data_IF_849179656659
#
_entry.id   IF_849179656659
#
_cell.length_a   1.000
_cell.length_b   1.000
_cell.length_c   1.000
_cell.angle_alpha   90.00
_cell.angle_beta   90.00
_cell.angle_gamma   90.00
#
_symmetry.space_group_name_H-M   'P 1'
#
loop_
_entity.id
_entity.type
_entity.pdbx_description
1 polymer ?
#
# COMPACT_ATOMS: atom_id res chain seq x y z
N UNK A 1 10.31 -4.09 -13.43
CA UNK A 1 9.59 -3.99 -14.69
C UNK A 1 9.46 -2.17 -15.40
N UNK A 2 9.68 -1.22 -14.28
CA UNK A 2 9.80 -0.11 -14.81
C UNK A 2 10.67 0.47 -16.10
N UNK A 3 12.09 -0.30 -16.18
CA UNK A 3 13.29 -0.22 -16.08
C UNK A 3 12.97 -0.24 -17.78
N UNK A 4 12.81 -1.96 -17.88
CA UNK A 4 12.57 -2.68 -18.90
C UNK A 4 11.34 -1.58 -19.54
N UNK A 5 9.91 -1.12 -19.16
CA UNK A 5 9.09 -0.63 -19.83
C UNK A 5 9.61 0.76 -20.49
N UNK A 6 10.60 1.35 -19.79
CA UNK A 6 11.42 2.59 -20.52
C UNK A 6 12.18 2.23 -21.35
N UNK A 7 13.01 0.96 -21.33
CA UNK A 7 13.69 0.42 -22.76
C UNK A 7 13.10 0.19 -24.08
N UNK A 8 11.97 -0.61 -23.51
CA UNK A 8 11.33 -1.10 -24.81
C UNK A 8 10.18 -0.03 -25.52
N UNK A 9 9.83 0.43 -23.96
CA UNK A 9 8.58 1.26 -24.84
C UNK A 9 9.62 2.84 -25.69
N UNK A 10 10.60 3.33 -25.34
CA UNK A 10 11.52 4.24 -25.74
C UNK A 10 11.67 3.93 -27.35
N UNK A 11 12.49 2.85 -27.38
CA UNK A 11 12.74 1.69 -28.33
C UNK A 11 11.72 1.90 -29.58
N UNK A 12 10.48 1.11 -28.77
CA UNK A 12 9.38 1.13 -29.66
C UNK A 12 8.47 2.09 -30.26
N UNK A 13 8.38 3.37 -29.23
CA UNK A 13 7.97 4.57 -30.11
C UNK A 13 9.16 5.46 -30.64
N UNK A 14 10.47 5.18 -30.62
CA UNK A 14 11.18 5.68 -31.63
C UNK A 14 11.06 5.11 -33.11
N UNK A 15 10.64 3.66 -33.03
CA UNK A 15 10.80 3.09 -34.12
C UNK A 15 9.46 3.09 -35.25
N UNK A 16 8.46 3.70 -34.36
CA UNK A 16 7.06 3.52 -34.81
C UNK A 16 6.88 4.98 -35.65
N UNK A 17 7.95 6.27 -34.60
CA UNK A 17 7.82 7.47 -35.11
C UNK A 17 8.70 7.83 -36.20
N UNK A 18 9.45 6.80 -36.19
CA UNK A 18 10.37 6.70 -37.64
C UNK A 18 10.00 6.67 -38.89
N UNK A 19 9.17 5.08 -38.65
CA UNK A 19 8.23 4.71 -40.03
C UNK A 19 7.03 5.89 -39.88
N UNK A 20 6.70 6.49 -39.64
CA UNK A 20 5.20 7.52 -39.66
C UNK A 20 6.05 8.73 -40.41
N UNK A 21 7.25 9.05 -40.02
CA UNK A 21 8.24 9.64 -40.66
C UNK A 21 8.55 9.48 -41.78
N UNK A 22 9.17 8.59 -42.24
CA UNK A 22 9.78 7.60 -43.52
C UNK A 22 9.02 7.60 -43.97
N UNK A 23 7.86 7.17 -44.62
CA UNK A 23 6.72 6.56 -45.23
C UNK A 23 5.44 7.32 -45.43
N UNK A 24 5.60 8.34 -46.25
CA UNK A 24 4.83 9.80 -46.19
C UNK A 24 3.17 9.04 -47.55
N UNK A 25 3.77 7.75 -48.21
CA UNK A 25 2.64 7.17 -48.81
C UNK A 25 1.48 5.83 -48.78
N UNK A 26 1.58 6.01 -47.40
CA UNK A 26 0.56 5.14 -46.86
C UNK A 26 -0.87 5.36 -46.81
N UNK A 27 -1.63 4.74 -47.12
CA UNK A 27 -3.12 4.80 -46.88
C UNK A 27 -3.19 5.86 -45.79
N UNK A 28 -4.18 6.98 -45.60
CA UNK A 28 -4.86 7.42 -44.46
C UNK A 28 -5.17 6.61 -43.34
N UNK A 29 -6.21 5.57 -43.36
CA UNK A 29 -5.84 4.40 -42.62
C UNK A 29 -5.02 4.01 -41.35
N UNK A 30 -4.08 3.29 -42.50
CA UNK A 30 -2.61 2.78 -41.70
C UNK A 30 -1.95 3.35 -40.91
N UNK A 31 -1.72 4.97 -42.24
CA UNK A 31 -1.24 6.33 -40.82
C UNK A 31 -1.50 6.83 -39.45
N UNK A 32 -2.73 6.44 -39.67
CA UNK A 32 -3.60 6.75 -38.80
C UNK A 32 -3.45 5.77 -37.36
N UNK A 33 -3.65 4.55 -38.04
CA UNK A 33 -3.16 3.40 -37.33
C UNK A 33 -1.64 3.65 -36.29
N UNK A 34 -0.64 3.98 -37.33
CA UNK A 34 0.56 3.64 -36.47
C UNK A 34 0.56 5.02 -35.58
N UNK A 35 0.20 6.24 -36.27
CA UNK A 35 0.23 7.25 -35.38
C UNK A 35 -0.34 7.20 -33.97
N UNK A 36 -1.60 6.74 -33.59
CA UNK A 36 -2.17 5.48 -32.46
C UNK A 36 -1.39 4.68 -31.29
N UNK A 37 -0.54 4.14 -32.37
CA UNK A 37 0.08 3.38 -31.61
C UNK A 37 1.24 4.05 -31.22
N UNK A 38 1.84 4.62 -31.84
CA UNK A 38 2.89 5.74 -31.66
C UNK A 38 2.87 6.83 -30.04
N UNK A 39 1.52 7.30 -30.23
CA UNK A 39 1.26 7.89 -29.11
C UNK A 39 0.71 6.85 -27.41
N UNK A 40 0.25 5.79 -28.03
CA UNK A 40 -0.17 4.55 -26.76
C UNK A 40 1.41 4.26 -26.62
N UNK A 41 2.51 3.99 -26.96
CA UNK A 41 3.48 3.65 -26.51
C UNK A 41 4.57 4.77 -26.46
N UNK A 42 4.21 6.05 -26.31
CA UNK A 42 4.91 7.65 -26.02
C UNK A 42 4.47 7.60 -24.39
N UNK A 43 3.25 7.16 -23.91
CA UNK A 43 1.78 7.28 -22.95
C UNK A 43 3.01 6.24 -21.75
N UNK A 44 2.81 5.04 -22.31
CA UNK A 44 3.56 3.99 -21.95
C UNK A 44 5.19 4.33 -21.63
N UNK A 45 6.14 5.06 -22.09
CA UNK A 45 6.75 4.76 -21.88
C UNK A 45 6.76 6.32 -20.77
N UNK A 46 6.29 7.57 -20.83
CA UNK A 46 6.01 8.58 -19.85
C UNK A 46 5.40 7.89 -18.64
N UNK A 47 4.03 6.82 -18.93
CA UNK A 47 4.23 6.27 -17.56
C UNK A 47 5.30 5.32 -16.65
N UNK A 48 6.27 4.56 -17.70
CA UNK A 48 7.35 3.86 -16.64
C UNK A 48 7.81 5.08 -16.41
N UNK A 49 8.51 6.26 -16.65
CA UNK A 49 9.58 7.03 -15.99
C UNK A 49 8.56 7.23 -14.53
N UNK A 50 7.31 7.75 -14.75
CA UNK A 50 6.62 7.86 -13.42
C UNK A 50 6.48 6.62 -12.89
N UNK A 51 6.29 5.29 -13.34
CA UNK A 51 6.24 4.65 -12.00
C UNK A 51 7.79 4.05 -11.39
N UNK A 52 8.50 4.51 -12.20
CA UNK A 52 10.47 4.59 -11.27
C UNK A 52 10.76 5.73 -11.01
N UNK A 53 9.98 6.81 -11.21
CA UNK A 53 10.48 8.27 -10.01
C UNK A 53 9.59 7.90 -8.91
N UNK A 54 8.07 7.25 -8.84
CA UNK A 54 7.09 7.00 -7.78
C UNK A 54 7.77 5.71 -7.11
N UNK A 55 8.86 4.70 -7.60
CA UNK A 55 9.77 4.13 -6.94
C UNK A 55 10.67 4.67 -5.65
N UNK A 56 11.25 5.68 -6.32
CA UNK A 56 12.47 6.67 -5.92
C UNK A 56 11.52 7.22 -5.01
N UNK A 57 10.72 7.93 -5.22
CA UNK A 57 10.12 9.18 -4.10
C UNK A 57 9.09 7.99 -3.10
N UNK A 58 8.69 7.14 -2.98
CA UNK A 58 8.06 6.75 -2.21
C UNK A 58 6.44 7.34 -1.99
N UNK A 59 6.29 8.39 -2.66
CA UNK A 59 4.78 8.84 -2.64
C UNK A 59 3.90 7.70 -3.63
N UNK A 60 2.87 8.03 -2.27
CA UNK A 60 1.48 6.64 -2.97
C UNK A 60 0.79 7.44 -4.11
N UNK A 61 0.83 8.88 -3.89
CA UNK A 61 -0.12 8.86 -5.06
C UNK A 61 0.49 8.60 -6.49
N UNK A 62 1.68 8.49 -6.39
CA UNK A 62 2.36 8.54 -7.98
C UNK A 62 1.72 6.84 -8.02
N UNK A 63 2.56 6.50 -7.36
CA UNK A 63 2.33 4.58 -7.09
C UNK A 63 0.81 4.34 -7.85
N UNK A 64 -0.41 5.35 -7.10
CA UNK A 64 -1.75 5.05 -7.27
C UNK A 64 -1.95 5.83 -9.10
N UNK A 65 -1.46 6.80 -9.12
CA UNK A 65 -1.60 7.17 -10.85
C UNK A 65 -0.77 6.38 -11.71
N UNK A 66 0.26 5.57 -11.31
CA UNK A 66 0.73 4.72 -12.20
C UNK A 66 -0.63 3.32 -12.31
N UNK A 67 -1.04 3.02 -11.29
CA UNK A 67 -1.73 1.93 -11.51
C UNK A 67 -2.51 2.35 -12.19
N UNK A 68 -3.86 3.54 -12.34
CA UNK A 68 -4.58 3.32 -12.94
C UNK A 68 -4.10 3.62 -14.66
N UNK A 69 -3.18 3.79 -14.76
CA UNK A 69 -2.07 4.14 -16.00
C UNK A 69 -2.50 2.90 -16.84
N UNK A 70 -1.42 1.90 -16.30
CA UNK A 70 -1.48 0.47 -16.40
C UNK A 70 -2.83 0.23 -16.77
N UNK A 71 -3.77 0.15 -16.21
CA UNK A 71 -4.97 -0.52 -16.26
C UNK A 71 -5.23 0.29 -17.70
N UNK A 72 -5.99 1.85 -17.73
CA UNK A 72 -6.17 2.42 -19.02
C UNK A 72 -5.44 1.55 -20.44
N UNK A 73 -4.19 1.23 -20.20
CA UNK A 73 -3.10 0.99 -21.00
C UNK A 73 -3.63 -0.26 -21.78
N UNK A 74 -3.76 -1.33 -20.55
CA UNK A 74 -4.40 -2.73 -20.54
C UNK A 74 -5.09 -3.31 -21.56
N UNK A 75 -6.65 -1.72 -21.09
CA UNK A 75 -7.94 -1.94 -22.10
C UNK A 75 -8.19 -1.46 -23.44
N UNK A 76 -6.61 -0.58 -23.28
CA UNK A 76 -6.61 0.24 -24.63
C UNK A 76 -5.92 -1.58 -25.67
N UNK A 77 -4.82 -1.35 -25.20
CA UNK A 77 -3.85 -3.13 -25.84
C UNK A 77 -5.22 -3.82 -25.99
N UNK A 78 -5.74 -4.04 -25.33
CA UNK A 78 -7.73 -5.11 -25.55
C UNK A 78 -8.02 -5.00 -26.76
N UNK A 79 -8.46 -3.67 -26.75
CA UNK A 79 -9.14 -3.10 -27.67
C UNK A 79 -7.96 -2.82 -29.25
N UNK A 80 -6.78 -2.34 -29.36
CA UNK A 80 -6.09 -2.76 -30.21
C UNK A 80 -6.22 -3.97 -30.70
N UNK A 81 -5.67 -4.80 -30.13
CA UNK A 81 -5.28 -6.38 -30.12
C UNK A 81 -6.57 -7.04 -30.85
N UNK A 82 -7.34 -6.56 -30.62
CA UNK A 82 -9.58 -7.10 -30.92
C UNK A 82 -9.46 -6.42 -32.19
N UNK A 83 -9.03 -5.12 -32.44
CA UNK A 83 -9.42 -4.49 -33.33
C UNK A 83 -8.27 -5.10 -34.84
N UNK A 84 -7.10 -5.33 -34.76
CA UNK A 84 -6.06 -5.82 -35.33
C UNK A 84 -6.28 -7.13 -35.78
N UNK A 85 -6.59 -7.88 -34.71
CA UNK A 85 -7.11 -9.07 -35.29
C UNK A 85 -8.60 -9.10 -35.86
N UNK A 86 -9.63 -8.37 -35.81
CA UNK A 86 -10.64 -7.93 -36.75
C UNK A 86 -9.79 -7.97 -37.77
N UNK A 87 -9.06 -6.96 -38.30
CA UNK A 87 -8.64 -6.47 -39.75
C UNK A 87 -7.80 -7.61 -40.18
N UNK A 88 -7.07 -8.11 -39.43
CA UNK A 88 -5.95 -9.93 -40.07
C UNK A 88 -6.77 -10.61 -39.96
N UNK A 89 -8.08 -10.55 -39.15
CA UNK A 89 -9.19 -11.75 -40.20
C UNK A 89 -9.78 -11.44 -41.26
N UNK A 90 -10.08 -10.20 -41.05
CA UNK A 90 -11.04 -10.10 -42.75
C UNK A 90 -10.31 -9.15 -43.84
N UNK A 91 -9.02 -8.92 -43.88
CA UNK A 91 -8.41 -9.36 -44.78
C UNK A 91 -7.59 -10.49 -45.22
N UNK A 92 -7.35 -11.35 -44.43
CA UNK A 92 -6.65 -12.34 -44.87
C UNK A 92 -7.67 -12.92 -45.72
N UNK A 93 -9.00 -12.76 -45.24
CA UNK A 93 -10.10 -13.35 -46.20
C UNK A 93 -10.33 -12.68 -47.64
N UNK A 94 -10.18 -11.32 -47.63
CA UNK A 94 -10.33 -11.00 -48.91
C UNK A 94 -8.86 -11.26 -49.79
N UNK A 95 -7.73 -10.66 -49.19
CA UNK A 95 -6.56 -11.33 -49.91
C UNK A 95 -6.13 -12.26 -50.00
N UNK A 96 -6.86 -13.59 -49.28
CA UNK A 96 -6.69 -14.89 -50.04
C UNK A 96 -7.22 -15.05 -51.38
N UNK A 97 -8.33 -14.64 -50.99
CA UNK A 97 -9.11 -14.16 -52.82
C UNK A 97 -8.22 -13.53 -53.77
N UNK A 98 -8.02 -12.51 -53.95
CA UNK A 98 -7.82 -11.52 -54.49
C UNK A 98 -5.86 -11.45 -55.25
N UNK A 99 -5.26 -11.96 -53.84
CA UNK A 99 -3.96 -11.74 -54.31
C UNK A 99 -3.01 -13.60 -54.36
N UNK A 100 -3.94 -14.05 -53.84
CA UNK A 100 -3.22 -15.71 -54.10
C UNK A 100 -4.08 -16.50 -55.31
N UNK A 101 -5.08 -15.90 -55.76
CA UNK A 101 -6.65 -16.59 -56.55
C UNK A 101 -6.26 -16.24 -57.92
N UNK A 102 -6.37 -15.11 -58.07
CA UNK A 102 -5.87 -13.86 -59.08
C UNK A 102 -4.59 -13.69 -59.82
N UNK A 103 -3.84 -13.85 -59.12
CA UNK A 103 -2.43 -13.38 -59.39
C UNK A 103 -1.49 -14.56 -59.51
N UNK A 104 -1.38 -15.52 -59.44
CA UNK A 104 -0.48 -16.89 -59.61
C UNK A 104 -1.53 -18.02 -59.81
N UNK A 105 -0.83 -18.22 -61.01
CA UNK A 105 -1.82 -19.26 -61.94
C UNK A 105 -1.34 -20.93 -61.61
N UNK A 106 0.10 -21.22 -60.93
CA UNK A 106 0.67 -22.48 -60.51
C UNK A 106 -0.14 -22.85 -59.00
N UNK A 107 -0.79 -23.78 -59.11
CA UNK A 107 -1.65 -24.68 -57.77
C UNK A 107 -1.04 -25.16 -56.81
N UNK A 108 0.34 -24.93 -56.50
CA UNK A 108 1.35 -25.16 -55.68
C UNK A 108 2.15 -23.99 -55.00
N UNK A 109 2.21 -22.69 -55.97
CA UNK A 109 2.00 -21.90 -55.26
C UNK A 109 1.04 -21.13 -54.52
N UNK A 110 -0.29 -21.41 -55.02
CA UNK A 110 -1.57 -21.07 -53.82
C UNK A 110 -1.07 -21.37 -52.78
N UNK A 111 -0.75 -22.99 -53.05
CA UNK A 111 -1.12 -23.64 -51.41
C UNK A 111 -0.07 -23.21 -50.53
N UNK A 112 1.26 -22.44 -50.78
CA UNK A 112 1.93 -22.06 -50.22
C UNK A 112 1.28 -20.18 -49.68
N UNK A 113 0.80 -19.85 -50.87
CA UNK A 113 0.26 -18.40 -50.07
C UNK A 113 -0.45 -18.75 -49.46
N UNK A 114 -1.48 -19.44 -48.99
CA UNK A 114 -2.48 -19.76 -48.01
C UNK A 114 -2.01 -19.97 -47.10
N UNK A 115 -1.21 -20.91 -46.83
CA UNK A 115 -0.50 -21.84 -46.05
C UNK A 115 0.55 -20.62 -44.74
N UNK A 116 0.84 -19.83 -46.00
CA UNK A 116 1.83 -18.34 -45.39
C UNK A 116 0.81 -17.52 -44.48
N UNK A 117 0.08 -17.26 -44.92
CA UNK A 117 -0.79 -16.43 -44.83
C UNK A 117 -2.00 -17.21 -42.97
N UNK A 118 -1.99 -17.83 -43.41
CA UNK A 118 -2.52 -19.24 -41.80
C UNK A 118 -1.69 -18.98 -40.90
N UNK A 119 -0.47 -19.30 -41.05
CA UNK A 119 0.52 -19.37 -40.05
C UNK A 119 0.85 -17.90 -39.85
N UNK A 120 1.03 -16.65 -40.39
CA UNK A 120 1.12 -15.62 -39.89
C UNK A 120 0.17 -15.24 -39.09
N UNK A 121 -1.08 -15.43 -39.31
CA UNK A 121 -2.63 -15.49 -38.19
C UNK A 121 -2.17 -15.94 -37.28
N UNK A 122 -1.87 -17.21 -36.74
CA UNK A 122 -1.47 -18.30 -36.00
C UNK A 122 -0.31 -17.44 -34.86
N UNK A 123 0.07 -17.27 -35.59
CA UNK A 123 1.66 -16.69 -35.03
C UNK A 123 0.94 -14.88 -34.23
N UNK A 124 0.30 -14.39 -34.88
CA UNK A 124 -0.12 -12.97 -34.59
C UNK A 124 -1.14 -12.89 -33.25
N UNK A 125 -1.81 -13.84 -33.14
CA UNK A 125 -2.37 -14.32 -32.48
C UNK A 125 -2.04 -14.51 -31.39
N UNK A 126 -1.11 -15.56 -31.30
CA UNK A 126 0.01 -15.90 -30.00
C UNK A 126 0.96 -15.29 -29.01
N UNK A 127 1.28 -14.49 -30.03
CA UNK A 127 2.31 -13.15 -29.47
C UNK A 127 1.22 -11.93 -28.74
N UNK A 128 0.18 -11.71 -29.56
CA UNK A 128 -0.89 -10.99 -28.69
C UNK A 128 -1.40 -11.58 -27.37
N UNK A 129 -1.51 -12.64 -27.74
CA UNK A 129 -2.10 -13.54 -26.13
C UNK A 129 -0.88 -13.51 -25.24
N UNK A 130 0.10 -13.37 -25.52
CA UNK A 130 1.29 -14.00 -24.96
C UNK A 130 1.25 -12.10 -24.05
N UNK A 131 1.86 -11.43 -24.75
CA UNK A 131 1.34 -9.72 -24.18
C UNK A 131 0.52 -9.67 -23.66
N UNK A 132 -0.94 -10.09 -23.95
CA UNK A 132 -2.01 -9.45 -23.17
C UNK A 132 -1.71 -10.14 -21.59
N UNK A 133 -1.53 -11.39 -21.54
CA UNK A 133 -1.02 -12.64 -20.40
C UNK A 133 -0.32 -11.36 -19.37
N UNK A 134 0.82 -11.24 -19.99
CA UNK A 134 2.08 -10.56 -19.20
C UNK A 134 1.72 -9.37 -18.91
N UNK A 135 0.74 -8.10 -19.64
CA UNK A 135 0.37 -7.26 -19.12
C UNK A 135 -0.88 -6.81 -18.37
N UNK A 136 -1.58 -8.25 -18.11
CA UNK A 136 -2.56 -8.47 -17.03
C UNK A 136 -1.49 -8.60 -15.74
N UNK A 137 -0.75 -9.65 -16.00
CA UNK A 137 -0.06 -10.18 -14.97
C UNK A 137 0.76 -8.97 -13.98
N UNK A 138 1.28 -7.63 -14.59
CA UNK A 138 2.11 -6.79 -13.97
C UNK A 138 0.52 -5.90 -13.82
N UNK A 139 -0.35 -5.86 -14.11
CA UNK A 139 -1.83 -5.50 -13.43
C UNK A 139 -1.97 -5.61 -12.44
N UNK A 140 -2.16 -6.93 -12.26
CA UNK A 140 -1.93 -7.71 -11.04
C UNK A 140 -1.27 -7.28 -9.65
N UNK A 141 0.26 -7.65 -9.93
CA UNK A 141 1.22 -6.91 -9.34
C UNK A 141 0.93 -6.10 -8.40
N UNK A 142 0.85 -4.46 -9.65
CA UNK A 142 1.16 -3.69 -9.16
C UNK A 142 -0.69 -3.17 -8.59
N UNK A 143 -1.75 -3.72 -8.80
CA UNK A 143 -2.75 -3.68 -7.78
C UNK A 143 -2.75 -4.44 -6.10
N UNK A 144 -1.93 -5.46 -5.95
CA UNK A 144 -1.54 -5.72 -5.01
C UNK A 144 -1.12 -4.83 -3.93
N UNK A 145 -0.06 -4.88 -4.68
CA UNK A 145 0.91 -3.27 -4.43
C UNK A 145 0.63 -2.58 -3.74
N UNK A 146 -0.69 -1.21 -4.72
CA UNK A 146 -1.11 -0.38 -4.16
C UNK A 146 -1.88 -0.74 -3.11
N UNK A 147 -3.08 -1.83 -2.92
CA UNK A 147 -3.72 -2.67 -1.69
C UNK A 147 -2.80 -2.47 -0.43
N UNK A 148 -1.54 -3.22 -0.82
CA UNK A 148 -0.73 -3.34 0.28
C UNK A 148 -0.30 -2.16 1.05
N UNK A 149 -0.07 -0.92 0.39
CA UNK A 149 0.52 0.39 0.38
C UNK A 149 -0.61 1.18 1.18
N UNK A 150 -1.79 1.03 0.83
CA UNK A 150 -2.91 1.65 1.31
C UNK A 150 -3.31 0.64 2.61
N UNK A 151 -3.15 -0.37 2.86
CA UNK A 151 -3.47 -0.83 4.18
C UNK A 151 -2.49 -0.55 4.96
N UNK A 152 -1.43 -0.56 5.10
CA UNK A 152 -0.06 0.00 5.80
C UNK A 152 -0.44 1.96 6.29
N UNK A 153 -0.79 2.02 5.49
CA UNK A 153 -1.05 3.55 5.50
C UNK A 153 -2.28 3.66 6.88
N UNK A 154 -3.15 2.64 6.29
CA UNK A 154 -4.47 3.00 7.29
C UNK A 154 -4.00 2.36 8.47
N UNK A 155 -3.42 1.50 9.18
CA UNK A 155 -2.70 0.75 9.95
C UNK A 155 -2.05 1.75 10.44
N UNK A 156 -1.33 2.47 10.22
CA UNK A 156 -0.42 3.41 10.76
C UNK A 156 -1.05 4.55 11.50
N UNK A 157 -2.33 5.13 10.63
CA UNK A 157 -3.66 5.72 10.89
C UNK A 157 -3.90 5.84 12.24
N UNK A 158 -4.57 4.13 11.98
CA UNK A 158 -5.11 4.05 13.13
C UNK A 158 -4.62 3.65 14.44
N UNK A 159 -2.90 3.58 14.33
CA UNK A 159 -2.25 3.54 15.76
C UNK A 159 -1.99 5.01 16.12
N UNK A 160 -1.79 5.90 15.41
CA UNK A 160 -1.57 7.11 15.97
C UNK A 160 -3.02 7.68 16.54
N UNK A 161 -4.21 7.73 15.95
CA UNK A 161 -5.65 7.70 16.58
C UNK A 161 -5.43 7.12 18.18
N UNK A 162 -5.34 5.39 17.85
CA UNK A 162 -5.04 4.73 19.43
C UNK A 162 -4.31 5.56 20.31
N UNK A 163 -3.01 5.52 19.89
CA UNK A 163 -1.57 6.42 20.53
C UNK A 163 -2.61 7.82 21.21
N UNK A 164 -2.96 8.25 20.47
CA UNK A 164 -3.43 9.80 21.11
C UNK A 164 -4.70 9.41 22.00
N UNK A 165 -5.70 8.34 21.73
CA UNK A 165 -6.27 8.44 22.45
C UNK A 165 -6.09 7.47 23.91
N UNK A 166 -4.88 6.80 24.07
CA UNK A 166 -4.13 6.40 25.16
C UNK A 166 -3.93 7.40 26.22
N UNK A 167 -3.07 8.14 25.57
CA UNK A 167 -2.27 9.85 25.73
C UNK A 167 -3.71 10.69 26.32
N UNK A 168 -4.79 10.28 25.84
CA UNK A 168 -5.78 11.44 26.33
C UNK A 168 -6.52 10.81 27.62
N UNK A 169 -6.61 9.65 27.71
CA UNK A 169 -7.13 8.73 28.78
C UNK A 169 -6.24 9.37 30.25
N UNK A 170 -4.79 9.36 30.34
CA UNK A 170 -3.72 9.72 31.59
C UNK A 170 -4.08 11.17 31.57
N UNK A 171 -4.26 12.19 30.60
CA UNK A 171 -4.33 13.05 30.66
C UNK A 171 -5.74 14.08 31.18
N UNK A 172 -6.97 13.00 31.51
CA UNK A 172 -7.79 13.32 31.91
C UNK A 172 -7.56 12.35 33.50
N UNK A 173 -7.28 11.88 33.40
CA UNK A 173 -6.54 11.35 35.04
C UNK A 173 -5.80 11.98 35.99
N UNK A 174 -4.69 12.47 35.32
CA UNK A 174 -3.60 13.78 35.96
C UNK A 174 -5.17 15.01 36.55
N UNK A 175 -5.73 14.60 37.91
CA UNK A 175 -6.08 15.64 38.76
C UNK A 175 -5.01 17.22 38.83
N UNK A 176 -5.71 18.14 38.91
CA UNK A 176 -5.44 19.35 39.33
C UNK A 176 -4.10 18.95 40.48
N UNK A 177 -2.78 19.03 39.70
CA UNK A 177 -1.64 19.14 40.57
C UNK A 177 -1.43 20.60 41.30
N UNK A 178 -2.14 20.74 42.61
CA UNK A 178 -2.57 21.85 43.14
C UNK A 178 -1.40 22.73 42.77
N UNK A 179 -2.40 23.67 42.14
CA UNK A 179 -1.55 24.98 42.33
C UNK A 179 -1.03 25.34 43.96
N UNK A 180 0.04 24.94 44.01
CA UNK A 180 0.40 25.63 45.59
C UNK A 180 -0.51 26.85 46.01
N UNK A 181 -1.11 26.99 47.08
CA UNK A 181 -1.61 28.14 47.34
C UNK A 181 -0.52 28.91 47.79
N UNK A 182 -0.38 29.92 47.02
CA UNK A 182 0.68 30.54 47.43
C UNK A 182 0.88 31.92 46.79
N UNK A 183 0.41 32.78 46.99
CA UNK A 183 0.55 34.65 46.30
C UNK A 183 -0.90 35.24 46.00
N UNK A 184 -1.37 35.75 47.10
CA UNK A 184 -2.27 36.88 47.02
C UNK A 184 -1.75 38.04 45.94
N UNK A 185 -2.66 38.28 44.83
CA UNK A 185 -2.54 39.00 43.73
C UNK A 185 -4.26 39.38 43.82
N UNK A 186 -4.76 40.18 44.45
CA UNK A 186 -6.22 40.98 44.49
C UNK A 186 -5.82 41.76 42.94
N UNK A 187 -6.91 42.09 42.03
CA UNK A 187 -7.78 43.42 41.22
C UNK A 187 -7.84 42.70 40.11
N UNK A 188 -9.55 43.54 40.08
CA UNK A 188 -9.86 43.87 39.06
C UNK A 188 -10.09 43.32 37.95
N UNK A 189 -11.12 42.55 37.18
CA UNK A 189 -11.98 42.98 37.17
C UNK A 189 -11.72 43.04 35.32
N UNK A 190 -12.65 42.94 34.19
CA UNK A 190 -14.19 43.11 34.19
C UNK A 190 -14.84 42.35 32.41
N UNK A 191 -15.91 41.53 32.76
CA UNK A 191 -16.86 41.24 31.71
C UNK A 191 -16.44 40.29 30.38
N UNK A 192 -16.90 39.57 30.01
CA UNK A 192 -18.33 39.25 29.74
C UNK A 192 -18.56 37.87 29.13
N UNK A 193 -19.74 37.08 29.34
CA UNK A 193 -20.52 36.45 28.22
C UNK A 193 -21.28 35.45 28.96
N UNK A 194 -22.44 34.91 28.87
CA UNK A 194 -22.90 33.95 29.71
C UNK A 194 -23.48 33.06 28.61
N UNK A 195 -22.30 31.73 29.44
CA UNK A 195 -22.92 30.56 29.14
C UNK A 195 -24.39 30.00 30.33
N UNK A 196 -25.10 29.82 29.20
CA UNK A 196 -26.36 28.89 30.44
C UNK A 196 -25.57 27.85 31.07
N UNK A 197 -25.36 28.19 32.28
CA UNK A 197 -24.79 27.57 33.51
C UNK A 197 -25.82 26.31 33.40
N UNK A 198 -25.48 25.10 33.54
CA UNK A 198 -26.50 23.47 33.66
C UNK A 198 -26.39 23.63 35.46
N UNK A 199 -27.54 23.90 36.16
CA UNK A 199 -27.28 23.67 37.37
C UNK A 199 -27.95 22.59 38.08
N UNK A 200 -26.97 21.82 37.84
CA UNK A 200 -26.98 20.46 38.42
C UNK A 200 -26.03 20.63 39.90
N UNK A 201 -26.30 19.85 40.80
CA UNK A 201 -25.34 19.96 42.31
C UNK A 201 -23.93 19.29 41.67
N UNK A 202 -23.32 20.17 41.80
CA UNK A 202 -21.91 20.59 41.47
C UNK A 202 -21.27 18.95 42.25
N UNK A 203 -21.17 17.93 41.39
CA UNK A 203 -20.25 17.04 41.22
C UNK A 203 -18.83 17.09 42.68
N UNK A 204 -19.42 17.17 43.58
CA UNK A 204 -18.13 16.82 44.79
C UNK A 204 -17.95 15.72 44.78
N UNK A 205 -16.69 15.50 44.15
CA UNK A 205 -15.50 13.93 44.51
C UNK A 205 -15.11 13.80 45.97
N UNK A 206 -15.59 14.34 46.88
CA UNK A 206 -15.56 14.14 48.31
C UNK A 206 -16.57 13.51 49.20
N UNK A 207 -17.92 13.93 48.56
CA UNK A 207 -18.88 13.51 48.91
C UNK A 207 -19.00 12.39 49.80
N UNK A 208 -18.72 11.33 48.60
CA UNK A 208 -18.45 9.82 49.11
C UNK A 208 -18.12 10.15 50.51
N UNK A 209 -17.16 10.63 50.98
CA UNK A 209 -16.39 10.68 52.45
C UNK A 209 -17.07 11.31 53.72
N UNK A 210 -17.95 11.78 53.11
CA UNK A 210 -19.23 12.12 54.52
C UNK A 210 -20.51 12.59 54.73
N UNK A 211 -20.97 11.15 53.58
CA UNK A 211 -21.88 10.25 54.15
C UNK A 211 -21.87 9.54 55.07
N UNK A 212 -22.51 10.07 56.82
CA UNK A 212 -22.54 9.53 57.56
C UNK A 212 -23.54 8.54 57.54
N UNK A 213 -23.02 6.89 57.37
CA UNK A 213 -23.58 5.33 56.94
C UNK A 213 -24.74 5.61 58.16
N UNK A 214 -25.94 6.25 57.87
CA UNK A 214 -27.12 5.86 58.77
C UNK A 214 -27.59 4.96 57.41
N UNK A 215 -27.62 3.27 57.76
CA UNK A 215 -28.63 2.06 57.69
C UNK A 215 -29.47 2.54 56.47
N UNK A 216 -28.90 1.95 54.98
CA UNK A 216 -29.98 1.45 54.51
C UNK A 216 -29.38 0.43 53.86
N UNK A 217 -29.06 -0.86 55.20
CA UNK A 217 -29.42 -2.46 55.13
C UNK A 217 -30.51 -2.61 53.46
N UNK A 218 -30.34 -2.81 53.00
CA UNK A 218 -30.70 -3.99 52.35
C UNK A 218 -29.82 -5.42 51.62
N UNK A 219 -30.18 -6.30 52.74
CA UNK A 219 -29.46 -7.31 52.10
C UNK A 219 -30.12 -8.10 51.35
N UNK A 220 -28.81 -8.40 50.23
CA UNK A 220 -28.61 -9.38 49.62
C UNK A 220 -26.87 -10.38 50.66
N UNK A 221 -27.61 -11.24 51.21
CA UNK A 221 -26.65 -12.03 51.85
C UNK A 221 -26.30 -13.15 51.14
N UNK A 222 -25.34 -13.19 50.73
CA UNK A 222 -24.94 -15.01 49.99
C UNK A 222 -23.33 -15.05 50.55
N UNK A 223 -23.58 -16.49 51.30
CA UNK A 223 -22.65 -16.68 52.24
C UNK A 223 -20.76 -16.54 51.36
N UNK A 224 -20.20 -16.11 52.17
CA UNK A 224 -18.54 -15.76 52.73
C UNK A 224 -17.63 -16.76 51.66
N UNK A 225 -18.15 -16.31 50.24
CA UNK A 225 -17.25 -16.25 49.29
C UNK A 225 -16.85 -15.06 48.90
N UNK A 226 -15.63 -14.34 47.85
CA UNK A 226 -15.94 -13.03 47.40
C UNK A 226 -16.23 -13.85 46.02
N UNK A 227 -16.87 -12.95 45.34
CA UNK A 227 -17.51 -12.94 44.16
C UNK A 227 -16.20 -12.51 43.04
N UNK A 228 -16.01 -13.57 42.74
CA UNK A 228 -14.72 -13.23 41.43
C UNK A 228 -14.83 -12.24 40.35
N UNK A 229 -14.51 -10.68 40.08
CA UNK A 229 -14.75 -9.82 39.41
C UNK A 229 -15.18 -10.33 38.00
N UNK A 230 -16.54 -10.18 38.07
CA UNK A 230 -17.90 -10.41 36.68
C UNK A 230 -17.43 -8.73 36.21
N UNK A 231 -16.50 -8.93 35.22
CA UNK A 231 -16.76 -8.30 34.21
C UNK A 231 -17.70 -8.04 33.18
N UNK A 232 -18.65 -7.04 33.07
CA UNK A 232 -19.91 -7.52 31.17
C UNK A 232 -19.22 -6.93 30.32
N UNK A 233 -19.31 -8.16 29.64
CA UNK A 233 -18.62 -8.13 28.49
C UNK A 233 -19.20 -6.80 27.31
N UNK A 234 -18.32 -6.44 26.24
CA UNK A 234 -19.29 -5.49 25.12
C UNK A 234 -20.43 -6.92 24.54
N UNK A 235 -21.76 -6.53 24.77
CA UNK A 235 -22.60 -7.72 23.96
C UNK A 235 -23.74 -8.29 25.34
N UNK A 236 -23.44 -7.41 26.69
CA UNK A 236 -24.69 -8.01 27.82
C UNK A 236 -24.86 -9.54 28.25
N UNK A 237 -23.52 -10.29 28.11
CA UNK A 237 -23.43 -11.22 29.16
C UNK A 237 -22.68 -11.15 30.09
N UNK A 238 -22.45 -11.36 30.93
CA UNK A 238 -21.77 -11.40 32.19
C UNK A 238 -20.54 -12.27 31.94
N UNK A 239 -19.04 -12.04 32.05
CA UNK A 239 -18.45 -13.52 31.83
C UNK A 239 -17.35 -12.95 32.57
N UNK A 240 -16.54 -14.47 33.51
CA UNK A 240 -15.59 -14.36 33.89
C UNK A 240 -14.36 -14.58 33.61
N UNK A 241 -13.03 -14.11 34.67
CA UNK A 241 -11.70 -13.83 33.65
C UNK A 241 -11.45 -15.57 33.31
N UNK A 242 -11.67 -16.38 33.40
CA UNK A 242 -11.45 -17.66 33.32
C UNK A 242 -12.05 -17.90 31.90
N UNK A 243 -13.23 -18.11 32.02
CA UNK A 243 -14.41 -17.89 30.32
C UNK A 243 -13.54 -16.94 29.39
N UNK A 244 -13.06 -15.60 29.81
CA UNK A 244 -12.55 -14.96 28.98
C UNK A 244 -11.12 -15.38 28.60
N UNK A 245 -10.21 -15.75 29.21
CA UNK A 245 -9.04 -16.61 29.17
C UNK A 245 -9.16 -18.18 28.22
N UNK A 246 -10.21 -18.77 28.53
CA UNK A 246 -10.35 -19.99 27.86
C UNK A 246 -10.71 -19.81 26.74
N UNK A 247 -11.66 -18.54 26.31
CA UNK A 247 -12.21 -18.57 24.79
C UNK A 247 -10.99 -17.58 24.10
N UNK A 248 -10.03 -17.18 24.58
CA UNK A 248 -8.83 -16.37 23.85
C UNK A 248 -8.08 -17.94 23.58
N UNK A 249 -7.85 -18.41 24.42
CA UNK A 249 -6.87 -19.87 24.45
C UNK A 249 -7.47 -20.57 23.07
N UNK A 250 -8.88 -20.88 23.30
CA UNK A 250 -9.50 -21.67 22.21
C UNK A 250 -9.14 -21.08 20.73
N UNK A 251 -9.64 -19.99 21.27
CA UNK A 251 -9.87 -19.06 19.67
C UNK A 251 -7.83 -19.18 18.95
N UNK A 252 -7.03 -18.89 19.84
CA UNK A 252 -5.78 -19.20 19.41
C UNK A 252 -4.86 -20.37 19.21
N UNK A 253 -5.72 -21.38 19.38
CA UNK A 253 -5.47 -22.94 18.93
C UNK A 253 -5.87 -23.26 17.72
N UNK A 254 -7.40 -22.35 17.69
CA UNK A 254 -8.24 -22.97 16.00
C UNK A 254 -6.97 -21.81 14.92
N UNK A 255 -6.29 -21.15 15.65
CA UNK A 255 -5.38 -20.06 14.29
C UNK A 255 -4.13 -20.79 13.87
N UNK A 256 -3.48 -21.78 14.92
CA UNK A 256 -2.34 -21.95 14.89
C UNK A 256 -2.81 -23.85 14.45
N UNK A 257 -3.89 -24.24 14.17
CA UNK A 257 -4.57 -25.58 13.55
C UNK A 257 -4.75 -24.91 12.34
N UNK A 258 -5.19 -24.13 12.10
CA UNK A 258 -5.55 -23.27 10.91
C UNK A 258 -4.30 -23.37 9.94
N UNK A 259 -3.15 -22.63 10.47
CA UNK A 259 -1.76 -22.31 10.29
C UNK A 259 -1.06 -23.27 9.82
N UNK A 260 -1.06 -24.27 10.57
CA UNK A 260 0.13 -26.00 10.30
C UNK A 260 -1.19 -26.31 9.05
N UNK A 261 -2.49 -26.30 8.91
CA UNK A 261 -2.76 -26.65 7.71
C UNK A 261 -2.55 -26.42 6.08
N UNK A 262 -2.09 -24.83 6.13
CA UNK A 262 -1.22 -24.32 4.76
C UNK A 262 0.07 -25.02 4.64
N UNK A 263 -0.01 -25.87 3.58
CA UNK A 263 1.07 -26.79 3.07
C UNK A 263 2.62 -26.12 3.77
N UNK A 264 3.37 -27.06 3.95
CA UNK A 264 4.77 -27.26 4.34
C UNK A 264 5.53 -26.03 3.14
N UNK A 265 5.54 -25.02 3.61
CA UNK A 265 5.97 -24.23 2.39
C UNK A 265 7.91 -24.55 2.88
N UNK A 266 8.30 -24.59 1.43
CA UNK A 266 9.34 -25.51 0.74
C UNK A 266 10.50 -24.73 2.17
N UNK A 267 11.45 -25.71 2.70
CA UNK A 267 12.48 -25.27 2.95
C UNK A 267 13.38 -23.90 2.78
N UNK A 268 12.76 -23.38 3.59
CA UNK A 268 13.80 -21.76 4.06
C UNK A 268 14.70 -22.42 4.92
N UNK A 269 15.99 -22.04 3.92
CA UNK A 269 17.71 -22.60 4.40
C UNK A 269 17.76 -22.02 6.14
N UNK A 270 18.06 -22.64 6.80
CA UNK A 270 18.40 -22.20 8.17
C UNK A 270 18.87 -20.75 8.34
N UNK A 271 20.04 -20.35 7.47
CA UNK A 271 20.58 -19.02 6.87
C UNK A 271 19.51 -18.00 7.01
N UNK A 272 18.54 -18.43 5.74
CA UNK A 272 17.53 -17.33 5.64
C UNK A 272 16.72 -16.79 6.74
N UNK A 273 16.36 -18.24 7.97
CA UNK A 273 15.56 -17.91 9.35
C UNK A 273 16.47 -17.27 10.02
N UNK A 274 17.66 -17.13 10.17
CA UNK A 274 18.01 -16.78 11.30
C UNK A 274 18.35 -14.84 10.45
N UNK A 275 18.37 -14.54 9.24
CA UNK A 275 18.41 -13.39 8.82
C UNK A 275 17.11 -12.83 9.36
N UNK A 276 15.93 -13.40 8.92
CA UNK A 276 14.70 -12.97 9.32
C UNK A 276 14.36 -12.73 10.80
N UNK A 277 15.10 -13.30 11.81
CA UNK A 277 14.69 -13.15 13.30
C UNK A 277 15.60 -11.95 13.18
N UNK A 278 16.77 -11.75 12.70
CA UNK A 278 17.41 -10.30 12.97
C UNK A 278 16.99 -9.19 12.51
N UNK A 279 15.95 -9.35 11.31
CA UNK A 279 15.12 -8.09 11.09
C UNK A 279 14.32 -7.78 11.59
N UNK A 280 13.23 -9.11 12.23
CA UNK A 280 12.10 -8.65 13.00
C UNK A 280 12.66 -8.00 14.22
N UNK A 281 12.92 -6.55 14.17
CA UNK A 281 12.96 -5.67 15.40
C UNK A 281 11.67 -5.99 16.14
N UNK A 282 12.15 -6.01 17.55
CA UNK A 282 10.90 -5.75 18.28
C UNK A 282 9.80 -4.65 18.22
N UNK A 283 8.71 -5.20 18.51
CA UNK A 283 7.32 -4.37 17.96
C UNK A 283 8.10 -2.95 19.47
N UNK A 284 8.42 -3.42 20.39
CA UNK A 284 9.32 -3.02 21.99
C UNK A 284 11.11 -2.71 21.03
N UNK A 285 11.16 -1.26 20.96
CA UNK A 285 12.20 -0.77 20.23
C UNK A 285 13.71 -0.96 20.55
N UNK A 286 14.57 -1.38 19.80
CA UNK A 286 15.51 -1.61 20.23
C UNK A 286 16.47 -1.77 21.44
N UNK A 287 16.52 -2.61 22.15
CA UNK A 287 17.07 -3.00 23.09
C UNK A 287 18.65 -1.97 23.81
N UNK A 288 17.92 -0.95 24.63
CA UNK A 288 19.08 0.26 24.86
C UNK A 288 20.26 -0.42 25.43
N UNK A 289 21.31 -0.04 23.69
CA UNK A 289 22.87 -0.86 23.92
C UNK A 289 23.02 -0.08 25.07
N UNK A 290 23.74 -1.55 25.84
CA UNK A 290 24.47 -1.28 27.29
C UNK A 290 25.74 -0.83 26.48
N UNK A 291 25.43 1.13 26.62
CA UNK A 291 26.51 2.06 26.65
C UNK A 291 27.97 1.37 27.53
N UNK A 292 28.58 0.63 26.84
CA UNK A 292 30.09 0.86 27.25
C UNK A 292 30.41 1.68 27.02
N UNK A 293 31.01 2.41 28.25
CA UNK A 293 31.67 3.82 28.12
C UNK A 293 33.15 3.42 27.42
N UNK A 294 32.90 3.79 26.14
CA UNK A 294 34.31 3.98 25.49
C UNK A 294 34.55 5.85 26.18
N UNK A 295 35.81 5.57 26.47
CA UNK A 295 36.12 7.32 26.77
C UNK A 295 36.41 7.57 24.90
N UNK A 296 35.85 8.91 25.76
CA UNK A 296 36.26 9.95 24.48
C UNK A 296 37.52 10.42 24.58
N UNK A 297 37.98 10.21 22.95
CA UNK A 297 39.24 10.75 22.91
C UNK A 297 39.11 12.10 22.49
N UNK A 298 39.74 13.17 23.20
CA UNK A 298 38.89 14.76 23.16
C UNK A 298 39.73 14.65 21.35
N UNK A 299 39.46 16.13 21.17
CA UNK A 299 39.65 16.20 19.47
C UNK A 299 41.18 17.02 19.84
N UNK A 300 42.15 16.34 19.12
CA UNK A 300 43.45 17.00 18.70
C UNK A 300 43.59 18.49 18.07
N UNK A 301 43.85 19.60 18.24
CA UNK A 301 43.89 20.64 17.57
C UNK A 301 44.96 20.73 16.84
N UNK A 302 45.30 20.56 15.55
CA UNK A 302 46.86 20.90 15.47
C UNK A 302 46.38 22.05 15.06
N UNK A 303 47.60 22.87 15.20
CA UNK A 303 47.97 24.32 15.31
C UNK A 303 48.72 24.33 14.34
N UNK A 304 48.90 24.71 13.39
CA UNK A 304 49.63 24.89 12.25
C UNK A 304 48.84 25.80 10.79
N UNK A 305 49.10 26.76 11.40
CA UNK A 305 49.28 27.74 9.61
C UNK A 305 50.53 28.55 9.62
N UNK A 306 51.19 28.93 8.76
CA UNK A 306 52.96 29.60 8.91
C UNK A 306 51.95 31.56 7.84
N UNK A 307 52.97 32.21 8.38
CA UNK A 307 52.43 33.71 7.97
C UNK A 307 52.68 33.98 6.78
N UNK A 308 52.10 34.38 5.29
CA UNK A 308 52.15 34.97 4.63
C UNK A 308 52.83 35.95 4.61
N UNK A 309 54.16 35.87 4.24
CA UNK A 309 55.16 37.05 3.76
C UNK A 309 54.31 37.54 2.89
N UNK A 310 54.36 39.30 3.00
CA UNK A 310 54.53 40.48 2.34
C UNK A 310 56.07 40.91 1.84
N UNK A 311 56.15 40.84 0.48
CA UNK A 311 57.25 41.16 -0.40
C UNK A 311 56.76 41.21 -2.35
#
# INVERSE_FOLDING_TARGET
MSLLGIIFGGVLSIVLWFEVASTPDMTSGERAGFVVAGLVETFLFVASILGFVGAIVRKQLFVQIYAYFIYVHFLLNIAIAGYLLYVVTHFSANATVKACQETIQNQQAKEQCTGLLKIARGVYFVVAAIVLLVELYVALIITRYVNQVKTEKRTARESRLDNEEAFSLVSKGKGRYSSLPGGHSRGLSDQSMALQTYSGPEYDPYDELRGTHEDVRQSFVYDGVPSLPIDVGYGGGSWTHSEITQEEKARLQRRDAEEDVLEPVSYVDDEERVHRMQESKSSTGPPSAMRIRELDDLPRYTLSDPPRGSG
#
